data_IF_578603955748
#
_entry.id   IF_578603955748
#
_cell.length_a   1.000
_cell.length_b   1.000
_cell.length_c   1.000
_cell.angle_alpha   90.00
_cell.angle_beta   90.00
_cell.angle_gamma   90.00
#
_symmetry.space_group_name_H-M   'P 1'
#
loop_
_entity.id
_entity.type
_entity.pdbx_description
1 polymer ?
#
# COMPACT_ATOMS: atom_id res chain seq x y z
N UNK A 1 -16.26 -15.53 -9.42
CA UNK A 1 -14.86 -15.87 -9.44
C UNK A 1 -14.16 -14.65 -10.50
N UNK A 2 -13.37 -13.95 -9.89
CA UNK A 2 -12.61 -12.72 -10.37
C UNK A 2 -11.50 -12.41 -11.02
N UNK A 3 -11.53 -12.55 -12.70
CA UNK A 3 -10.42 -13.02 -13.14
C UNK A 3 -9.97 -12.72 -14.81
N UNK A 4 -11.67 -12.69 -15.30
CA UNK A 4 -11.58 -12.37 -16.96
C UNK A 4 -11.99 -10.80 -17.13
N UNK A 5 -11.61 -9.81 -16.29
CA UNK A 5 -12.18 -8.87 -16.33
C UNK A 5 -11.14 -7.36 -16.99
N UNK A 6 -11.90 -6.78 -17.84
CA UNK A 6 -10.85 -5.69 -18.90
C UNK A 6 -10.72 -4.70 -17.69
N UNK A 7 -9.23 -4.25 -17.41
CA UNK A 7 -9.20 -3.02 -16.67
C UNK A 7 -8.02 -2.30 -17.53
N UNK A 8 -8.46 -0.77 -17.33
CA UNK A 8 -7.28 0.27 -17.90
C UNK A 8 -6.14 -0.10 -16.81
N UNK A 9 -4.84 0.60 -17.13
CA UNK A 9 -4.05 0.67 -16.34
C UNK A 9 -3.98 1.62 -15.18
N UNK A 10 -4.68 2.64 -15.01
CA UNK A 10 -4.80 3.37 -13.97
C UNK A 10 -5.68 2.58 -13.26
N UNK A 11 -6.56 1.71 -13.32
CA UNK A 11 -7.38 0.96 -12.06
C UNK A 11 -6.78 -0.24 -11.98
N UNK A 12 -5.63 -0.15 -11.81
CA UNK A 12 -4.73 -1.32 -11.07
C UNK A 12 -3.89 -0.37 -10.00
N UNK A 13 -3.17 -0.61 -9.03
CA UNK A 13 -2.33 -0.61 -8.00
C UNK A 13 -1.10 -1.31 -8.66
N UNK A 14 -0.19 -1.29 -9.08
CA UNK A 14 1.01 -2.08 -8.49
C UNK A 14 2.22 -1.66 -7.55
N UNK A 15 2.41 -2.24 -6.45
CA UNK A 15 3.28 -2.12 -5.46
C UNK A 15 4.34 -3.05 -5.26
N UNK A 16 6.15 -2.49 -5.64
CA UNK A 16 7.40 -3.57 -5.83
C UNK A 16 7.82 -2.90 -4.74
N UNK A 17 8.55 -4.57 -4.40
CA UNK A 17 9.59 -3.79 -2.73
C UNK A 17 10.90 -3.82 -3.19
N UNK A 18 11.60 -3.19 -2.42
CA UNK A 18 13.10 -3.02 -3.02
C UNK A 18 14.00 -4.67 -2.77
N UNK A 19 13.68 -5.22 -1.78
CA UNK A 19 14.38 -6.43 -1.36
C UNK A 19 14.10 -7.94 -2.04
N UNK A 20 13.06 -7.77 -3.32
CA UNK A 20 12.49 -8.91 -4.01
C UNK A 20 11.00 -8.74 -4.55
N UNK A 21 11.09 -9.79 -5.46
CA UNK A 21 9.62 -9.78 -5.84
C UNK A 21 8.66 -11.00 -5.48
N UNK A 22 9.10 -11.61 -4.35
CA UNK A 22 8.32 -12.59 -3.45
C UNK A 22 7.28 -11.32 -2.41
N UNK A 23 7.66 -10.51 -2.06
CA UNK A 23 6.35 -9.50 -1.78
C UNK A 23 5.42 -8.67 -2.94
N UNK A 24 6.01 -8.66 -3.95
CA UNK A 24 5.48 -7.64 -5.05
C UNK A 24 3.81 -8.12 -5.24
N UNK A 25 3.12 -6.96 -5.46
CA UNK A 25 1.64 -7.34 -5.72
C UNK A 25 0.89 -6.31 -6.82
N UNK A 26 -0.01 -6.71 -7.40
CA UNK A 26 -0.99 -5.69 -8.02
C UNK A 26 -2.25 -5.81 -7.31
N UNK A 27 -3.41 -5.12 -7.20
CA UNK A 27 -4.77 -4.83 -7.00
C UNK A 27 -5.28 -4.09 -7.61
N UNK A 28 -6.71 -4.57 -7.92
CA UNK A 28 -7.41 -4.15 -8.50
C UNK A 28 -8.88 -4.08 -7.83
N UNK A 29 -9.87 -3.13 -8.20
CA UNK A 29 -11.57 -3.55 -7.64
C UNK A 29 -12.78 -3.98 -9.08
N UNK A 30 -12.97 -5.37 -8.80
CA UNK A 30 -13.98 -6.03 -9.66
C UNK A 30 -14.66 -5.50 -10.28
N UNK A 31 -14.97 -5.17 -11.63
CA UNK A 31 -15.83 -4.63 -11.83
C UNK A 31 -17.60 -4.98 -11.75
N UNK A 32 -17.87 -6.36 -11.62
CA UNK A 32 -18.39 -6.94 -11.81
C UNK A 32 -19.46 -7.45 -10.85
N UNK A 33 -18.21 -7.30 -9.36
CA UNK A 33 -18.83 -7.54 -8.05
C UNK A 33 -18.42 -6.31 -7.22
N UNK A 34 -17.61 -5.44 -7.34
CA UNK A 34 -16.96 -4.29 -6.38
C UNK A 34 -16.17 -4.77 -5.68
N UNK A 35 -15.47 -6.37 -5.09
CA UNK A 35 -14.41 -6.42 -3.89
C UNK A 35 -13.28 -6.21 -5.08
N UNK A 36 -11.94 -5.43 -4.17
CA UNK A 36 -11.21 -5.54 -4.35
C UNK A 36 -10.23 -6.94 -4.23
N UNK A 37 -9.55 -7.40 -5.12
CA UNK A 37 -8.73 -8.00 -5.43
C UNK A 37 -7.09 -7.82 -5.20
N UNK A 38 -6.49 -8.50 -4.52
CA UNK A 38 -4.83 -8.54 -4.42
C UNK A 38 -4.02 -9.94 -4.78
N UNK A 39 -3.45 -9.80 -5.73
CA UNK A 39 -2.37 -11.08 -5.91
C UNK A 39 -1.10 -10.40 -6.23
N UNK A 40 -0.52 -11.50 -5.86
CA UNK A 40 1.15 -11.53 -5.41
C UNK A 40 1.28 -11.32 -7.92
N UNK A 41 2.43 -10.80 -7.70
CA UNK A 41 3.00 -10.27 -9.00
C UNK A 41 4.89 -10.56 -8.70
N UNK A 42 4.96 -11.77 -9.78
CA UNK A 42 6.12 -12.24 -10.24
C UNK A 42 6.92 -11.41 -10.91
N UNK A 43 8.18 -11.07 -11.49
CA UNK A 43 9.03 -10.49 -12.13
C UNK A 43 8.62 -10.05 -13.29
N UNK A 44 7.66 -11.55 -13.94
CA UNK A 44 7.11 -11.45 -15.72
C UNK A 44 5.87 -10.59 -15.27
N UNK A 45 4.69 -10.77 -14.58
CA UNK A 45 3.61 -9.69 -13.77
C UNK A 45 4.05 -8.62 -13.82
N UNK A 46 5.01 -8.10 -12.87
CA UNK A 46 5.19 -6.72 -12.98
C UNK A 46 5.71 -6.07 -14.06
N UNK A 47 7.07 -6.46 -15.14
CA UNK A 47 7.19 -6.16 -16.44
C UNK A 47 5.73 -5.83 -17.16
N UNK A 48 5.30 -7.54 -17.45
CA UNK A 48 3.91 -7.25 -18.11
C UNK A 48 3.20 -5.74 -17.87
N UNK A 49 3.00 -5.60 -16.62
CA UNK A 49 1.63 -4.74 -15.86
C UNK A 49 2.69 -3.81 -16.38
N UNK A 50 3.65 -2.89 -16.11
CA UNK A 50 4.50 -1.59 -17.07
C UNK A 50 4.59 -1.59 -17.84
N UNK A 51 4.72 -2.44 -18.88
CA UNK A 51 4.75 -2.50 -20.35
C UNK A 51 3.20 -2.04 -20.92
N UNK A 52 2.49 -2.76 -19.76
CA UNK A 52 0.28 -1.86 -20.17
C UNK A 52 0.62 -0.78 -19.54
N UNK A 53 1.50 -0.11 -19.14
CA UNK A 53 1.40 1.57 -18.90
C UNK A 53 1.06 1.74 -17.18
N UNK A 54 0.72 0.45 -16.50
CA UNK A 54 1.01 0.47 -15.05
C UNK A 54 1.76 1.16 -14.15
N UNK A 55 1.79 2.37 -13.73
CA UNK A 55 3.01 2.66 -13.06
C UNK A 55 3.50 2.15 -11.80
N UNK A 56 4.20 2.34 -11.54
CA UNK A 56 4.77 1.28 -10.08
C UNK A 56 5.18 2.30 -9.16
N UNK A 57 4.02 1.62 -7.65
CA UNK A 57 4.62 2.22 -6.59
C UNK A 57 5.85 1.43 -5.87
N UNK A 58 7.02 2.52 -5.85
CA UNK A 58 8.21 1.75 -4.79
C UNK A 58 7.59 1.71 -3.81
N UNK A 59 7.39 0.75 -2.61
CA UNK A 59 7.12 0.24 -1.39
C UNK A 59 8.41 0.00 -0.71
N UNK A 60 8.71 1.22 0.25
CA UNK A 60 9.73 0.84 1.16
C UNK A 60 10.15 0.03 2.59
N UNK A 61 8.33 -0.65 2.79
CA UNK A 61 8.24 -1.23 3.96
C UNK A 61 6.55 -2.30 3.81
N UNK A 62 7.07 -3.63 3.74
CA UNK A 62 6.30 -4.49 4.03
C UNK A 62 5.32 -4.03 5.56
N UNK A 63 4.47 -4.01 5.44
CA UNK A 63 3.76 -4.52 7.24
C UNK A 63 4.29 -5.98 7.91
N UNK A 64 5.26 -6.78 7.22
CA UNK A 64 5.23 -8.34 7.82
C UNK A 64 7.16 -7.95 7.77
N UNK A 65 7.65 -6.99 7.06
CA UNK A 65 9.37 -6.66 6.70
C UNK A 65 9.17 -4.81 6.94
N UNK A 66 8.90 -4.55 8.33
CA UNK A 66 8.82 -3.09 8.80
C UNK A 66 10.68 -2.58 7.77
N UNK A 67 10.84 -1.40 7.87
CA UNK A 67 11.88 -0.49 7.69
C UNK A 67 13.00 -0.84 9.03
N UNK A 68 14.19 -1.52 8.71
CA UNK A 68 15.40 -1.64 9.60
C UNK A 68 16.00 -1.01 10.02
N UNK A 69 15.67 0.27 9.29
CA UNK A 69 16.81 1.85 10.04
C UNK A 69 15.81 2.54 10.92
N UNK A 70 14.77 2.36 11.35
CA UNK A 70 13.83 3.05 12.64
C UNK A 70 13.96 2.07 14.00
N UNK A 71 13.56 2.63 14.48
CA UNK A 71 14.10 2.17 16.09
C UNK A 71 12.43 1.26 15.63
N UNK A 72 12.48 -0.26 16.51
CA UNK A 72 11.26 -0.84 16.60
C UNK A 72 10.16 0.02 17.28
N UNK A 73 8.81 -0.24 16.99
CA UNK A 73 7.78 0.31 17.52
C UNK A 73 7.99 -0.03 18.94
N UNK A 74 7.73 0.80 20.18
CA UNK A 74 7.80 -0.01 21.56
C UNK A 74 6.41 0.52 21.98
N UNK A 75 5.68 -0.11 23.40
CA UNK A 75 4.61 0.39 23.91
C UNK A 75 4.60 1.60 24.53
N UNK A 76 5.71 2.41 24.48
CA UNK A 76 5.69 3.76 24.81
C UNK A 76 5.28 4.75 23.84
N UNK A 77 5.39 4.18 22.50
CA UNK A 77 5.08 4.52 21.10
C UNK A 77 3.30 4.72 21.02
N UNK A 78 2.98 3.39 21.63
CA UNK A 78 1.56 3.08 20.84
C UNK A 78 0.66 3.99 22.22
N UNK A 79 1.52 4.00 23.59
CA UNK A 79 0.88 4.86 24.89
C UNK A 79 0.70 6.19 24.07
N UNK A 80 1.75 6.99 23.55
CA UNK A 80 2.01 8.67 23.21
C UNK A 80 1.04 8.86 22.13
N UNK A 81 0.72 7.75 21.10
CA UNK A 81 -0.36 7.75 19.93
C UNK A 81 -1.80 7.52 20.31
N UNK A 82 -1.65 6.83 21.41
CA UNK A 82 -3.17 6.89 22.43
C UNK A 82 -3.38 8.31 23.25
N UNK A 83 -2.94 9.10 23.40
CA UNK A 83 -2.46 10.11 24.49
C UNK A 83 -3.66 11.34 22.94
N UNK A 84 -2.48 11.22 21.94
CA UNK A 84 -2.30 12.17 20.92
C UNK A 84 -3.89 12.15 20.54
N UNK A 85 -4.15 10.97 19.90
CA UNK A 85 -5.74 10.59 19.67
C UNK A 85 -6.75 10.75 21.03
N UNK A 86 -6.57 10.50 22.46
CA UNK A 86 -7.62 11.52 23.21
C UNK A 86 -7.78 12.83 23.39
N UNK A 87 -6.72 13.68 22.34
CA UNK A 87 -6.67 15.04 22.50
C UNK A 87 -8.18 15.60 21.68
N UNK A 88 -8.90 16.52 22.17
CA UNK A 88 -10.76 16.98 21.29
C UNK A 88 -9.57 17.59 20.04
N UNK A 89 -9.01 17.86 20.05
CA UNK A 89 -8.28 18.72 18.67
C UNK A 89 -7.16 17.78 17.87
N UNK A 90 -7.26 16.53 17.77
CA UNK A 90 -6.11 15.62 17.19
C UNK A 90 -6.64 15.83 15.57
N UNK A 91 -7.96 15.82 15.22
CA UNK A 91 -8.32 15.69 13.87
C UNK A 91 -8.00 17.00 12.84
N UNK A 92 -8.32 18.29 13.84
CA UNK A 92 -8.11 19.21 13.16
C UNK A 92 -6.41 19.90 13.00
N UNK A 93 -5.47 19.01 14.26
CA UNK A 93 -4.17 19.37 14.20
C UNK A 93 -3.39 18.31 13.18
N UNK A 94 -4.21 17.50 12.91
CA UNK A 94 -3.36 16.44 11.33
C UNK A 94 -4.16 17.02 10.35
N UNK A 95 -5.14 17.57 10.16
CA UNK A 95 -5.52 18.28 8.98
C UNK A 95 -4.65 19.31 8.64
N UNK A 96 -4.19 20.51 9.47
CA UNK A 96 -3.40 21.46 9.38
C UNK A 96 -1.76 20.93 8.90
N UNK A 97 -1.52 19.80 9.65
CA UNK A 97 -0.19 19.41 9.38
C UNK A 97 -0.02 18.65 7.88
N UNK A 98 -1.16 17.91 6.72
CA UNK A 98 -1.59 17.36 5.73
C UNK A 98 -1.36 18.12 4.53
N UNK A 99 -1.78 19.70 4.96
CA UNK A 99 -1.67 20.87 4.09
C UNK A 99 -0.08 21.45 4.21
N UNK A 100 1.01 21.53 3.92
CA UNK A 100 2.33 21.57 4.53
C UNK A 100 2.97 20.72 3.49
#
# INVERSE_FOLDING_TARGET
QCGGVTLFAKEIELRVFPHGAADDFYAFTCPDCGERITKAANSGTVRLLQTGGVAPIVSTGHPEAPPTDLPPLTEDDLEAFRELLARPDWFDALVRHSHG
#
